data_IF_506473013977
#
_entry.id   IF_506473013977
#
_cell.length_a   1.000
_cell.length_b   1.000
_cell.length_c   1.000
_cell.angle_alpha   90.00
_cell.angle_beta   90.00
_cell.angle_gamma   90.00
#
_symmetry.space_group_name_H-M   'P 1'
#
loop_
_entity.id
_entity.type
_entity.pdbx_description
1 polymer ?
#
# COMPACT_ATOMS: atom_id res chain seq x y z
N UNK A 1 9.63 8.85 8.16
CA UNK A 1 8.38 8.38 7.71
C UNK A 1 8.11 8.94 6.46
N UNK A 2 7.36 8.19 6.00
CA UNK A 2 6.99 7.99 4.64
C UNK A 2 6.17 9.59 4.07
N UNK A 3 6.37 10.16 2.98
CA UNK A 3 5.72 11.31 2.26
C UNK A 3 4.26 10.51 1.76
N UNK A 4 3.71 11.61 0.82
CA UNK A 4 2.32 11.03 0.08
C UNK A 4 2.80 10.29 -0.65
N UNK A 5 1.55 9.84 -0.79
CA UNK A 5 1.96 8.87 -2.22
C UNK A 5 0.46 9.11 -3.12
N UNK A 6 0.78 9.54 -4.49
CA UNK A 6 -0.18 9.22 -5.40
C UNK A 6 -0.08 8.12 -6.36
N UNK A 7 -1.63 7.81 -6.60
CA UNK A 7 -1.76 6.95 -7.43
C UNK A 7 -2.81 6.96 -8.59
N UNK A 8 -2.70 6.43 -9.43
CA UNK A 8 -3.93 6.22 -10.69
C UNK A 8 -3.89 4.77 -11.28
N UNK A 9 -5.33 4.52 -11.15
CA UNK A 9 -5.53 2.91 -12.08
C UNK A 9 -6.42 2.77 -12.63
N UNK A 10 -6.15 2.04 -13.88
CA UNK A 10 -7.03 2.22 -15.15
C UNK A 10 -7.88 0.59 -14.94
N UNK A 11 -8.61 0.34 -15.64
CA UNK A 11 -9.85 -0.31 -15.54
C UNK A 11 -8.82 -1.92 -15.59
N UNK A 12 -8.35 -1.98 -17.04
CA UNK A 12 -7.69 -3.15 -17.12
C UNK A 12 -6.34 -3.60 -15.72
N UNK A 13 -6.46 -2.98 -14.63
CA UNK A 13 -5.53 -3.44 -13.71
C UNK A 13 -4.02 -2.66 -13.63
N UNK A 14 -3.82 -1.96 -14.65
CA UNK A 14 -2.32 -1.36 -14.56
C UNK A 14 -2.74 0.27 -13.78
N UNK A 15 -1.64 -0.07 -12.85
CA UNK A 15 -1.63 1.57 -11.36
C UNK A 15 -0.61 2.24 -12.10
N UNK A 16 -0.40 3.58 -11.65
CA UNK A 16 0.88 3.98 -11.82
C UNK A 16 0.71 4.95 -10.19
N UNK A 17 1.94 4.82 -9.62
CA UNK A 17 2.38 5.44 -8.34
C UNK A 17 3.15 6.26 -8.24
N UNK A 18 3.17 7.20 -7.50
CA UNK A 18 3.89 8.29 -7.25
C UNK A 18 4.04 8.59 -5.62
N UNK A 19 5.73 7.84 -5.56
CA UNK A 19 5.98 8.05 -3.68
C UNK A 19 6.46 9.19 -3.49
N UNK A 20 6.43 10.00 -2.43
CA UNK A 20 7.26 11.23 -1.98
C UNK A 20 7.75 10.66 -0.82
N UNK A 21 9.25 10.89 -0.74
CA UNK A 21 10.38 10.06 -0.11
C UNK A 21 11.34 11.10 0.29
N UNK A 22 11.24 11.76 1.71
CA UNK A 22 12.04 12.90 2.37
C UNK A 22 13.09 13.49 1.19
N UNK A 23 13.87 12.98 -0.06
CA UNK A 23 14.85 14.22 -1.05
C UNK A 23 14.53 13.22 -2.18
N UNK A 24 13.61 12.12 -2.46
CA UNK A 24 13.40 11.26 -3.78
C UNK A 24 11.94 11.02 -4.03
N UNK A 25 11.66 10.99 -5.18
CA UNK A 25 10.58 10.42 -5.28
C UNK A 25 10.57 9.83 -6.19
N UNK A 26 9.67 8.37 -5.98
CA UNK A 26 9.55 7.23 -6.64
C UNK A 26 8.71 7.12 -7.59
N UNK A 27 8.74 6.94 -8.93
CA UNK A 27 7.79 6.31 -9.50
C UNK A 27 7.22 5.28 -9.92
N UNK A 28 6.51 4.36 -10.23
CA UNK A 28 6.14 2.82 -11.03
C UNK A 28 5.08 2.54 -11.35
N UNK A 29 5.40 1.36 -12.05
CA UNK A 29 3.92 1.69 -12.99
C UNK A 29 3.96 -0.46 -12.94
N UNK A 30 2.74 -0.73 -12.01
CA UNK A 30 2.52 -1.73 -11.96
C UNK A 30 1.15 -2.23 -12.65
N UNK A 31 1.03 -3.64 -12.87
CA UNK A 31 0.01 -4.36 -13.43
C UNK A 31 0.37 -5.65 -13.03
N UNK A 32 -0.44 -6.50 -12.15
CA UNK A 32 -0.49 -7.74 -11.26
C UNK A 32 1.04 -7.91 -11.14
N UNK A 33 1.93 -8.60 -11.10
CA UNK A 33 3.39 -9.25 -10.87
C UNK A 33 4.15 -8.35 -11.19
N UNK A 34 3.65 -7.70 -12.60
CA UNK A 34 4.68 -7.01 -13.25
C UNK A 34 5.28 -5.72 -13.30
N UNK A 35 6.39 -5.12 -13.26
CA UNK A 35 5.93 -3.35 -13.31
C UNK A 35 7.47 -2.79 -13.43
N UNK A 36 7.16 -1.62 -13.77
CA UNK A 36 8.78 -0.87 -14.15
C UNK A 36 8.67 0.46 -12.52
N UNK A 37 9.87 0.34 -12.73
CA UNK A 37 10.04 1.59 -11.24
C UNK A 37 11.13 2.42 -11.94
N UNK A 38 11.14 3.86 -11.81
CA UNK A 38 12.05 4.91 -12.01
C UNK A 38 13.56 5.21 -11.40
N UNK A 39 14.49 4.78 -12.15
CA UNK A 39 14.98 5.44 -11.38
C UNK A 39 16.22 5.84 -11.94
N UNK A 40 17.41 6.73 -11.49
CA UNK A 40 18.46 7.44 -12.08
C UNK A 40 19.10 7.36 -13.24
N UNK A 41 18.78 6.09 -13.55
CA UNK A 41 19.28 5.37 -14.99
C UNK A 41 18.58 5.10 -15.82
N UNK A 42 16.87 5.26 -15.46
CA UNK A 42 15.82 5.31 -16.28
C UNK A 42 14.94 4.12 -15.73
N UNK A 43 14.10 3.58 -16.73
CA UNK A 43 12.90 2.60 -16.11
C UNK A 43 13.52 1.47 -16.00
N UNK A 44 13.54 0.68 -14.92
CA UNK A 44 13.87 -0.78 -14.63
C UNK A 44 12.72 -1.67 -14.43
N UNK A 45 12.88 -2.96 -14.61
CA UNK A 45 12.28 -4.07 -14.16
C UNK A 45 11.56 -4.24 -12.83
N UNK A 46 10.62 -4.28 -11.90
CA UNK A 46 10.20 -4.43 -10.87
C UNK A 46 11.56 -5.66 -9.91
N UNK A 47 11.42 -6.92 -10.97
CA UNK A 47 12.08 -7.57 -10.62
C UNK A 47 13.77 -7.87 -10.83
N UNK A 48 14.21 -6.69 -11.41
CA UNK A 48 15.78 -6.54 -11.52
C UNK A 48 16.18 -5.25 -10.68
N UNK A 49 15.25 -4.58 -10.37
CA UNK A 49 15.27 -3.27 -9.28
C UNK A 49 15.78 -4.04 -7.83
N UNK A 50 15.09 -5.14 -7.06
CA UNK A 50 15.32 -5.78 -6.02
C UNK A 50 17.01 -5.92 -6.01
N UNK A 51 17.71 -5.89 -7.37
CA UNK A 51 19.14 -6.05 -6.86
C UNK A 51 19.81 -4.73 -7.11
N UNK A 52 19.77 -3.95 -8.00
CA UNK A 52 20.50 -2.62 -8.40
C UNK A 52 19.70 -0.87 -7.47
N UNK A 53 20.58 -0.53 -6.08
CA UNK A 53 20.44 0.14 -6.00
C UNK A 53 19.88 0.74 -4.93
N UNK A 54 20.72 1.49 -3.43
CA UNK A 54 20.80 1.67 -2.62
C UNK A 54 21.14 1.46 -1.41
N UNK A 55 21.79 0.63 -1.23
CA UNK A 55 21.63 -0.43 -0.49
C UNK A 55 21.53 -2.10 -0.04
N UNK A 56 21.83 -2.84 0.65
CA UNK A 56 20.98 -4.05 0.92
C UNK A 56 20.01 -4.33 1.40
N UNK A 57 18.92 -4.23 0.88
CA UNK A 57 17.46 -4.85 1.34
C UNK A 57 16.55 -3.22 0.48
N UNK A 58 16.84 -2.13 0.50
CA UNK A 58 15.97 -1.06 0.16
C UNK A 58 15.35 -1.44 -0.95
N UNK A 59 15.96 -1.61 -2.46
CA UNK A 59 15.52 -1.68 -3.70
C UNK A 59 14.21 -3.12 -3.58
N UNK A 60 14.52 -4.18 -2.57
CA UNK A 60 13.90 -5.06 -2.45
C UNK A 60 12.71 -5.30 -1.65
N UNK A 61 12.50 -4.20 -1.00
CA UNK A 61 11.51 -3.88 -0.02
C UNK A 61 10.39 -3.11 -0.95
N UNK A 62 11.07 -2.13 -1.52
CA UNK A 62 10.17 -1.17 -2.42
C UNK A 62 9.58 -1.93 -3.58
N UNK A 63 10.13 -2.89 -4.72
CA UNK A 63 9.88 -3.97 -5.14
C UNK A 63 8.92 -4.75 -4.60
N UNK A 64 9.15 -5.25 -3.34
CA UNK A 64 8.12 -6.07 -2.75
C UNK A 64 6.54 -5.07 -2.41
N UNK A 65 7.18 -4.26 -1.96
CA UNK A 65 5.68 -2.94 -1.41
C UNK A 65 4.68 -2.96 -3.23
N UNK A 66 5.52 -2.74 -3.59
CA UNK A 66 4.79 -2.19 -5.08
C UNK A 66 4.13 -3.45 -5.64
N UNK A 67 4.63 -4.94 -6.19
CA UNK A 67 3.95 -5.88 -5.99
C UNK A 67 3.15 -6.50 -5.32
N UNK A 68 3.08 -6.14 -4.15
CA UNK A 68 1.95 -6.62 -3.05
C UNK A 68 0.83 -5.13 -3.42
N UNK A 69 0.79 -4.14 -3.98
CA UNK A 69 -0.02 -3.03 -3.64
C UNK A 69 -1.36 -3.60 -4.46
N UNK A 70 -2.33 -3.03 -3.68
CA UNK A 70 -3.58 -3.22 -4.16
C UNK A 70 -4.40 -2.27 -4.30
N UNK A 71 -4.98 -2.36 -5.11
CA UNK A 71 -5.74 -0.55 -5.82
C UNK A 71 -6.84 -0.27 -3.87
N UNK A 72 -7.31 1.07 -4.11
CA UNK A 72 -8.13 1.09 -2.90
C UNK A 72 -9.11 0.58 -2.36
N UNK A 73 -10.17 0.10 -3.44
CA UNK A 73 -11.34 -0.61 -3.68
C UNK A 73 -10.94 -1.84 -2.48
N UNK A 74 -9.87 -2.56 -3.04
CA UNK A 74 -9.48 -4.23 -3.55
C UNK A 74 -8.96 -3.94 -1.46
N UNK A 75 -7.97 -3.04 -1.29
CA UNK A 75 -8.07 -3.11 -0.04
C UNK A 75 -8.72 -2.75 1.10
N UNK A 76 -9.68 -1.72 1.07
CA UNK A 76 -11.03 -1.71 1.64
C UNK A 76 -11.53 -2.89 1.92
N UNK A 77 -12.30 -3.32 0.96
CA UNK A 77 -12.77 -5.06 1.11
C UNK A 77 -12.12 -5.91 2.08
N UNK A 78 -10.48 -6.15 1.76
CA UNK A 78 -10.08 -6.80 3.06
C UNK A 78 -9.68 -6.44 4.46
N UNK A 79 -10.07 -5.02 4.39
CA UNK A 79 -9.85 -4.12 5.91
C UNK A 79 -11.53 -4.35 6.36
N UNK A 80 -12.59 -4.42 5.82
CA UNK A 80 -13.70 -4.79 6.24
C UNK A 80 -13.67 -6.20 6.81
N UNK A 81 -13.08 -7.07 6.22
CA UNK A 81 -13.21 -8.81 6.67
C UNK A 81 -12.32 -8.38 8.20
N UNK A 82 -11.42 -7.43 8.19
CA UNK A 82 -10.57 -7.70 9.71
C UNK A 82 -11.26 -6.98 10.64
N UNK A 83 -12.54 -6.24 10.36
CA UNK A 83 -13.46 -5.24 11.16
C UNK A 83 -14.71 -6.00 12.33
N UNK A 84 -14.18 -6.04 13.35
CA UNK A 84 -15.42 -5.59 14.08
C UNK A 84 -16.40 -5.04 13.75
N UNK A 85 -17.45 -5.49 13.79
CA UNK A 85 -19.07 -4.63 14.33
C UNK A 85 -18.94 -3.36 13.14
N UNK A 86 -18.34 -3.46 12.14
CA UNK A 86 -18.76 -2.38 10.84
C UNK A 86 -19.60 -1.51 11.17
N UNK A 87 -20.19 -0.50 11.45
CA UNK A 87 -21.26 0.45 11.70
C UNK A 87 -21.59 1.42 11.11
N UNK A 88 -22.68 2.11 10.33
CA UNK A 88 -23.17 3.23 9.85
C UNK A 88 -23.03 4.50 10.94
N UNK A 89 -21.60 5.35 10.83
CA UNK A 89 -22.23 6.44 11.89
C UNK A 89 -21.96 7.59 10.88
N UNK A 90 -23.44 8.57 10.85
CA UNK A 90 -23.56 9.82 9.84
C UNK A 90 -23.01 8.98 8.12
N UNK A 91 -21.96 9.71 8.12
CA UNK A 91 -22.07 9.33 6.38
C UNK A 91 -20.46 8.16 6.14
N UNK A 92 -20.62 7.75 7.29
CA UNK A 92 -19.46 6.95 7.11
C UNK A 92 -19.30 5.73 7.68
N UNK A 93 -18.58 4.60 7.38
CA UNK A 93 -19.18 3.20 8.24
C UNK A 93 -18.24 3.39 8.77
N UNK A 94 -17.87 2.71 10.15
CA UNK A 94 -16.71 2.81 11.41
C UNK A 94 -16.46 1.70 12.02
N UNK A 95 -15.65 1.17 12.61
CA UNK A 95 -15.57 -0.29 12.93
C UNK A 95 -13.95 -0.22 13.42
N UNK A 96 -13.62 -0.89 14.66
CA UNK A 96 -12.12 -1.37 15.26
C UNK A 96 -11.73 -2.95 14.52
N UNK A 97 -10.87 -2.94 14.08
CA UNK A 97 -10.21 -3.78 13.94
C UNK A 97 -10.12 -4.81 15.11
N UNK A 98 -10.15 -6.10 14.55
CA UNK A 98 -9.65 -7.09 15.25
C UNK A 98 -8.51 -7.13 15.78
N UNK A 99 -7.85 -7.65 16.86
CA UNK A 99 -6.58 -8.04 17.63
C UNK A 99 -6.14 -8.53 16.00
N UNK A 100 -6.54 -9.65 14.91
CA UNK A 100 -5.89 -10.47 14.31
C UNK A 100 -5.54 -9.16 13.10
N UNK A 101 -6.33 -8.68 13.23
CA UNK A 101 -6.93 -7.72 11.94
C UNK A 101 -5.43 -6.54 11.94
N UNK A 102 -5.57 -6.07 13.03
CA UNK A 102 -4.78 -5.11 13.37
C UNK A 102 -3.23 -5.70 13.15
N UNK A 103 -2.93 -6.68 13.67
CA UNK A 103 -1.79 -7.92 13.63
C UNK A 103 -1.49 -7.47 12.16
N UNK A 104 -2.49 -8.34 11.36
CA UNK A 104 -2.09 -8.04 9.59
C UNK A 104 -1.75 -6.74 8.94
N UNK A 105 -2.53 -5.99 9.23
CA UNK A 105 -2.30 -4.82 9.20
C UNK A 105 -0.84 -4.17 9.24
N UNK A 106 -0.51 -4.31 10.67
CA UNK A 106 0.41 -3.83 10.95
C UNK A 106 1.82 -3.91 10.12
N UNK A 107 1.49 -5.47 10.63
CA UNK A 107 3.10 -6.62 9.51
C UNK A 107 2.73 -6.51 7.85
N UNK A 108 2.04 -5.85 7.02
CA UNK A 108 1.93 -5.81 6.51
C UNK A 108 2.25 -6.97 4.53
N UNK A 109 3.36 -6.56 4.11
CA UNK A 109 4.04 -7.56 3.61
C UNK A 109 4.95 -8.32 3.81
N UNK A 110 5.42 -7.81 5.34
CA UNK A 110 6.23 -8.97 5.93
C UNK A 110 5.61 -10.17 6.41
N UNK A 111 4.37 -9.63 6.27
CA UNK A 111 3.54 -11.18 6.97
C UNK A 111 4.11 -12.59 6.44
N UNK A 112 4.23 -12.59 5.02
CA UNK A 112 4.81 -13.35 3.99
C UNK A 112 5.84 -13.57 3.80
N UNK A 113 6.79 -13.20 5.24
CA UNK A 113 8.68 -13.38 5.14
C UNK A 113 8.79 -14.44 5.87
N UNK A 114 9.41 -15.16 5.83
CA UNK A 114 10.40 -17.03 6.22
C UNK A 114 10.42 -16.52 7.87
N UNK A 115 10.60 -15.32 8.14
CA UNK A 115 10.67 -14.27 9.72
C UNK A 115 9.52 -13.59 9.46
N UNK A 116 7.59 -13.57 10.17
CA UNK A 116 7.65 -12.57 10.25
C UNK A 116 7.60 -12.43 11.27
N UNK A 117 7.36 -10.77 11.59
CA UNK A 117 7.49 -9.93 12.96
C UNK A 117 6.51 -10.89 14.02
N UNK A 118 7.17 -10.29 15.09
CA UNK A 118 5.84 -11.02 16.35
C UNK A 118 5.64 -9.22 16.61
N UNK A 119 4.36 -9.09 16.94
CA UNK A 119 3.05 -8.12 16.98
C UNK A 119 2.50 -8.01 18.05
N UNK A 120 2.61 -7.64 18.95
CA UNK A 120 1.53 -7.81 20.28
C UNK A 120 0.79 -6.02 20.15
N UNK A 121 -0.17 -6.12 21.45
CA UNK A 121 -1.00 -4.71 21.64
C UNK A 121 -1.57 -4.26 20.29
N UNK A 122 -1.53 -5.05 19.34
CA UNK A 122 -2.38 -4.69 18.02
C UNK A 122 -3.82 -4.44 18.12
N UNK A 123 -3.86 -3.01 18.16
CA UNK A 123 -4.99 -2.26 17.89
C UNK A 123 -5.31 -1.08 16.88
N UNK A 124 -6.58 -1.12 16.46
CA UNK A 124 -6.93 0.13 15.45
C UNK A 124 -8.17 0.42 14.83
N UNK A 125 -8.23 1.19 13.96
CA UNK A 125 -10.14 1.37 13.07
C UNK A 125 -9.77 1.70 11.94
N UNK A 126 -11.15 1.25 11.24
CA UNK A 126 -11.22 1.58 10.31
C UNK A 126 -12.62 2.33 10.00
N UNK A 127 -12.43 3.83 8.98
CA UNK A 127 -13.47 4.11 8.54
C UNK A 127 -13.05 4.63 7.13
N UNK A 128 -14.75 4.32 6.83
CA UNK A 128 -15.10 4.82 4.90
C UNK A 128 -16.21 4.80 4.88
N UNK A 129 -15.89 5.99 3.66
CA UNK A 129 -17.01 6.74 3.21
C UNK A 129 -17.08 6.58 1.59
N UNK A 130 -18.73 6.27 1.52
CA UNK A 130 -19.15 6.30 -0.08
C UNK A 130 -20.08 7.12 -0.36
N UNK A 131 -20.04 7.71 -1.49
CA UNK A 131 -20.81 8.36 -1.90
C UNK A 131 -21.14 7.66 -3.13
N UNK A 132 -22.73 8.10 -3.58
CA UNK A 132 -23.38 7.69 -4.58
C UNK A 132 -22.58 6.26 -5.03
N UNK A 133 -22.64 5.16 -4.20
CA UNK A 133 -22.45 3.96 -4.32
C UNK A 133 -20.94 3.72 -4.93
N UNK A 134 -20.13 4.67 -4.79
CA UNK A 134 -18.50 4.43 -4.78
C UNK A 134 -17.90 5.05 -3.65
N UNK A 135 -16.67 4.08 -3.74
CA UNK A 135 -15.87 4.68 -2.22
C UNK A 135 -14.94 5.71 -2.74
N UNK A 136 -15.22 7.25 -1.88
CA UNK A 136 -14.84 7.78 -1.91
C UNK A 136 -13.21 8.36 -1.37
N UNK A 137 -13.66 7.83 0.36
CA UNK A 137 -12.30 7.80 0.67
C UNK A 137 -12.49 6.69 2.17
N UNK A 138 -10.95 6.93 2.42
CA UNK A 138 -10.78 5.78 3.29
C UNK A 138 -9.89 6.01 4.60
N UNK A 139 -10.11 5.85 5.72
CA UNK A 139 -8.65 6.34 7.34
C UNK A 139 -9.00 4.80 7.71
N UNK A 140 -7.68 4.73 7.60
CA UNK A 140 -7.42 4.04 9.18
C UNK A 140 -6.14 4.08 9.92
N UNK A 141 -6.28 3.56 11.74
CA UNK A 141 -5.23 3.87 12.19
C UNK A 141 -5.16 2.53 12.85
N UNK A 142 -4.22 2.21 12.88
CA UNK A 142 -3.25 0.84 13.68
C UNK A 142 -1.91 1.26 14.13
N UNK A 143 -1.52 0.55 15.88
CA UNK A 143 -0.81 0.99 16.79
C UNK A 143 -0.12 -0.25 17.10
N UNK A 144 0.62 -0.62 17.58
CA UNK A 144 1.40 -1.82 18.13
C UNK A 144 2.37 -2.26 18.45
N UNK A 145 3.34 -3.34 19.00
CA UNK A 145 4.62 -2.93 19.30
C UNK A 145 5.14 -4.05 18.27
N UNK A 146 5.94 -4.17 17.60
CA UNK A 146 6.44 -4.66 16.10
C UNK A 146 8.02 -5.23 16.91
N UNK A 147 8.47 -6.42 17.34
CA UNK A 147 9.38 -7.43 17.35
C UNK A 147 10.16 -7.86 16.05
N UNK A 148 11.35 -7.42 15.96
CA UNK A 148 12.29 -8.11 14.81
C UNK A 148 13.89 -8.14 15.26
N UNK A 149 14.34 -9.48 15.17
CA UNK A 149 15.28 -9.74 15.30
C UNK A 149 15.78 -9.33 16.76
N UNK A 150 14.65 -9.67 17.98
CA UNK A 150 15.01 -9.27 19.48
C UNK A 150 14.85 -7.22 19.60
N UNK A 151 14.64 -6.41 18.91
CA UNK A 151 14.18 -5.55 18.84
C UNK A 151 13.29 -4.86 19.21
N UNK A 152 12.26 -4.40 19.61
CA UNK A 152 11.07 -4.03 19.90
C UNK A 152 10.68 -2.39 19.24
N UNK A 153 9.87 -2.24 18.54
CA UNK A 153 9.25 -0.99 18.12
C UNK A 153 7.90 -0.75 17.86
N UNK A 154 7.84 0.08 18.71
CA UNK A 154 5.95 0.96 19.04
C UNK A 154 5.80 1.35 17.38
N UNK A 155 4.87 0.98 16.85
CA UNK A 155 4.00 1.63 15.65
C UNK A 155 3.10 1.78 15.81
N UNK A 156 2.93 3.28 15.69
CA UNK A 156 1.66 3.74 15.11
C UNK A 156 1.43 4.43 13.84
N UNK A 157 0.79 3.87 13.31
CA UNK A 157 -0.14 4.76 11.58
C UNK A 157 -0.88 4.54 11.48
N UNK A 158 -1.18 6.37 10.93
CA UNK A 158 -2.04 6.60 10.49
C UNK A 158 -2.44 7.12 9.05
N UNK A 159 -3.37 6.17 8.13
CA UNK A 159 -3.66 6.17 6.86
C UNK A 159 -4.52 7.33 6.07
N UNK A 160 -4.81 8.29 5.59
CA UNK A 160 -5.71 8.13 4.63
C UNK A 160 -5.51 7.95 3.22
N UNK A 161 -6.51 8.18 3.02
CA UNK A 161 -6.81 7.33 1.22
C UNK A 161 -8.01 8.38 1.03
N UNK A 162 -8.03 9.25 -0.24
CA UNK A 162 -8.79 9.86 -1.08
C UNK A 162 -8.96 9.53 -2.24
N UNK A 163 -10.51 8.92 -3.18
CA UNK A 163 -10.15 8.78 -3.92
C UNK A 163 -11.28 9.54 -5.05
N UNK A 164 -10.54 9.82 -6.39
CA UNK A 164 -10.99 10.83 -7.18
C UNK A 164 -11.30 10.19 -8.34
N UNK A 165 -12.30 10.87 -9.75
CA UNK A 165 -12.13 10.67 -10.84
C UNK A 165 -12.48 8.68 -11.15
N UNK A 166 -13.23 8.46 -10.31
CA UNK A 166 -13.60 7.05 -10.88
C UNK A 166 -14.45 6.91 -12.50
N UNK A 167 -13.55 5.78 -12.82
CA UNK A 167 -14.22 5.37 -13.95
C UNK A 167 -13.42 6.47 -15.13
N UNK A 168 -12.92 7.65 -14.75
CA UNK A 168 -12.49 8.59 -15.93
C UNK A 168 -10.78 8.62 -16.22
N UNK A 169 -10.35 7.81 -14.73
CA UNK A 169 -8.78 7.75 -14.75
C UNK A 169 -8.47 7.35 -16.24
N UNK A 170 -7.28 8.05 -16.83
CA UNK A 170 -6.33 8.06 -18.04
C UNK A 170 -5.29 8.35 -17.74
N UNK A 171 -4.29 7.30 -18.36
CA UNK A 171 -2.93 7.74 -18.60
C UNK A 171 -2.16 6.50 -19.35
N UNK A 172 -0.89 7.07 -20.17
CA UNK A 172 -0.38 6.12 -20.56
C UNK A 172 0.78 5.78 -20.13
N UNK A 173 1.81 4.52 -20.27
CA UNK A 173 2.95 3.80 -19.71
C UNK A 173 3.44 4.27 -20.84
N UNK A 174 4.46 4.59 -20.05
CA UNK A 174 5.73 5.30 -21.21
C UNK A 174 6.40 3.93 -21.95
N UNK A 175 6.74 4.21 -23.51
CA UNK A 175 7.63 3.11 -24.20
C UNK A 175 8.26 2.45 -23.49
N UNK A 176 9.17 3.22 -22.85
CA UNK A 176 10.93 2.50 -21.86
C UNK A 176 9.43 1.55 -20.64
N UNK A 177 9.01 2.25 -19.65
CA UNK A 177 8.39 1.74 -18.79
C UNK A 177 7.53 0.28 -19.05
N UNK A 178 7.06 0.37 -20.33
CA UNK A 178 6.02 -0.46 -20.71
C UNK A 178 7.03 -1.50 -21.00
N UNK A 179 8.30 -1.66 -21.84
CA UNK A 179 9.16 -2.40 -21.92
C UNK A 179 9.94 -3.61 -21.16
N UNK A 180 9.97 -2.33 -19.61
CA UNK A 180 10.59 -2.83 -18.69
C UNK A 180 8.94 -4.21 -17.68
N UNK A 181 8.40 -4.10 -18.13
CA UNK A 181 6.77 -4.72 -17.85
C UNK A 181 6.35 -6.27 -18.67
N UNK A 182 7.50 -6.47 -19.41
CA UNK A 182 7.06 -7.79 -19.87
C UNK A 182 7.78 -8.81 -19.16
#
# INVERSE_FOLDING_TARGET
MGGPTEGKALKDGTVYLMMQRANNTVEAYVKGEKGAIKTEEGWQALSEAGQAGGGPGRGLFISRMLMNYKAPAAEVVEFAEKVANLKKEGDAYVGDFTEEGAKAVLAGPMRRANNPPNISGAKGSLKVWIKDGVLSQYEYTVQGTMTVGGNEREINRKVKVEIKDVGNTKFEVPADAKAKMS
#
